data_IF_512067796208
#
_entry.id   IF_512067796208
#
_cell.length_a   1.000
_cell.length_b   1.000
_cell.length_c   1.000
_cell.angle_alpha   90.00
_cell.angle_beta   90.00
_cell.angle_gamma   90.00
#
_symmetry.space_group_name_H-M   'P 1'
#
loop_
_entity.id
_entity.type
_entity.pdbx_description
1 polymer ?
#
# COMPACT_ATOMS: atom_id res chain seq x y z
N UNK A 1 11.34 -6.66 22.50
CA UNK A 1 10.87 -5.19 21.03
C UNK A 1 10.19 -5.85 20.76
N UNK A 2 8.40 -5.10 20.84
CA UNK A 2 7.60 -4.74 19.85
C UNK A 2 7.97 -4.09 18.48
N UNK A 3 8.05 -5.52 17.51
CA UNK A 3 7.91 -4.54 15.89
C UNK A 3 7.09 -4.77 15.61
N UNK A 4 6.63 -3.32 14.51
CA UNK A 4 5.57 -3.47 13.58
C UNK A 4 6.08 -3.74 12.07
N UNK A 5 5.05 -4.91 11.46
CA UNK A 5 5.55 -5.16 10.21
C UNK A 5 4.89 -5.11 8.99
N UNK A 6 5.34 -4.39 7.89
CA UNK A 6 5.22 -4.55 6.32
C UNK A 6 5.05 -5.42 5.81
N UNK A 7 3.98 -6.23 4.93
CA UNK A 7 4.28 -6.84 4.13
C UNK A 7 3.56 -6.29 3.20
N UNK A 8 4.47 -6.49 1.73
CA UNK A 8 4.07 -5.83 0.07
C UNK A 8 4.31 -6.77 -1.11
N UNK A 9 3.41 -7.10 -1.76
CA UNK A 9 3.39 -7.31 -2.87
C UNK A 9 2.56 -6.26 -4.20
N UNK A 10 2.89 -6.69 -5.49
CA UNK A 10 1.98 -6.14 -6.22
C UNK A 10 1.60 -7.49 -6.96
N UNK A 11 0.20 -7.41 -7.24
CA UNK A 11 -0.63 -8.21 -7.72
C UNK A 11 -1.38 -8.02 -8.81
N UNK A 12 -0.90 -8.17 -10.54
CA UNK A 12 -1.98 -7.85 -11.24
C UNK A 12 -2.08 -6.25 -11.47
N UNK A 13 -1.65 -5.84 -11.24
CA UNK A 13 -1.60 -3.93 -11.51
C UNK A 13 -1.69 -3.76 -9.76
N UNK A 14 -2.22 -4.03 -9.00
CA UNK A 14 -2.96 -4.50 -7.96
C UNK A 14 -1.64 -3.88 -5.98
N UNK A 15 -1.92 -2.69 -5.41
CA UNK A 15 -0.81 -2.62 -4.81
C UNK A 15 -1.09 -3.79 -3.62
N UNK A 16 -0.97 -4.60 -2.80
CA UNK A 16 -1.79 -5.51 -1.60
C UNK A 16 -0.60 -4.98 -0.69
N UNK A 17 -0.90 -4.75 0.60
CA UNK A 17 -0.26 -4.42 1.55
C UNK A 17 -0.92 -5.14 2.88
N UNK A 18 0.19 -5.62 3.48
CA UNK A 18 -0.35 -5.91 4.85
C UNK A 18 0.43 -5.07 6.09
N UNK A 19 -0.24 -4.56 7.02
CA UNK A 19 0.87 -4.18 8.18
C UNK A 19 0.01 -4.40 9.35
N UNK A 20 0.77 -4.96 10.20
CA UNK A 20 0.61 -5.49 11.53
C UNK A 20 1.07 -4.62 12.72
N UNK A 21 0.18 -4.18 13.30
CA UNK A 21 0.42 -3.26 14.61
C UNK A 21 0.52 -4.09 15.87
N UNK A 22 1.54 -4.33 16.33
CA UNK A 22 1.92 -5.34 17.74
C UNK A 22 1.29 -4.94 18.68
N UNK A 23 1.40 -3.36 19.32
CA UNK A 23 0.86 -2.63 20.39
C UNK A 23 -0.14 -3.03 20.74
N UNK A 24 -1.19 -3.29 19.69
CA UNK A 24 -2.62 -3.27 19.31
C UNK A 24 -2.85 -4.56 19.58
N UNK A 25 -2.28 -5.66 18.75
CA UNK A 25 -2.35 -6.65 18.03
C UNK A 25 -3.56 -6.61 16.78
N UNK A 26 -3.19 -5.95 15.64
CA UNK A 26 -3.80 -5.37 14.85
C UNK A 26 -3.10 -6.04 13.35
N UNK A 27 -3.79 -6.38 12.92
CA UNK A 27 -3.40 -6.37 11.06
C UNK A 27 -4.64 -5.42 10.28
N UNK A 28 -4.02 -5.00 9.27
CA UNK A 28 -4.96 -4.30 8.60
C UNK A 28 -4.55 -4.76 7.34
N UNK A 29 -5.53 -5.18 6.04
CA UNK A 29 -5.04 -5.32 4.77
C UNK A 29 -5.51 -4.07 3.92
N UNK A 30 -4.33 -4.04 2.94
CA UNK A 30 -4.92 -2.64 2.19
C UNK A 30 -4.96 -3.18 0.19
N UNK A 31 -5.42 -2.40 -0.30
CA UNK A 31 -5.47 -2.33 -1.70
C UNK A 31 -5.42 -1.29 -2.26
N UNK A 32 -4.36 -1.10 -3.04
CA UNK A 32 -4.23 0.03 -3.55
C UNK A 32 -3.94 1.29 -2.68
N UNK A 33 -3.82 1.00 -1.72
CA UNK A 33 -3.56 2.10 -1.00
C UNK A 33 -4.50 2.29 0.35
N UNK A 34 -5.74 1.79 -0.26
CA UNK A 34 -7.13 1.70 0.58
C UNK A 34 -7.18 0.33 1.57
N UNK A 35 -7.72 0.73 3.17
CA UNK A 35 -7.61 -0.42 4.18
C UNK A 35 -8.94 -1.34 3.43
N UNK A 36 -8.97 -2.36 2.78
CA UNK A 36 -10.19 -3.26 2.55
C UNK A 36 -10.56 -4.43 3.98
N UNK A 37 -9.37 -4.79 4.55
CA UNK A 37 -9.83 -5.83 5.60
C UNK A 37 -8.76 -5.48 6.95
N UNK A 38 -9.52 -6.10 7.84
CA UNK A 38 -9.24 -5.40 9.17
C UNK A 38 -9.15 -7.19 10.33
N UNK A 39 -8.27 -7.09 11.34
CA UNK A 39 -7.78 -8.25 11.76
C UNK A 39 -7.97 -7.74 13.28
N UNK A 40 -8.47 -7.75 14.47
CA UNK A 40 -8.04 -7.98 15.95
C UNK A 40 -7.61 -9.40 16.32
N UNK A 41 -6.82 -9.06 17.28
CA UNK A 41 -5.99 -10.20 17.68
C UNK A 41 -5.52 -11.59 17.07
N UNK A 42 -4.23 -11.16 16.48
CA UNK A 42 -2.82 -11.50 16.44
C UNK A 42 -2.15 -12.23 17.84
N UNK A 43 -3.37 -13.30 18.57
CA UNK A 43 -2.70 -13.33 19.88
C UNK A 43 -1.55 -15.22 19.35
N UNK A 44 -1.00 -15.25 19.87
CA UNK A 44 0.10 -16.55 20.49
C UNK A 44 -0.43 -17.67 20.55
N UNK A 45 -1.83 -17.76 20.02
CA UNK A 45 -2.87 -18.86 20.38
C UNK A 45 -3.26 -19.21 19.16
N UNK A 46 -3.46 -18.55 17.85
CA UNK A 46 -3.40 -18.67 16.56
C UNK A 46 -2.19 -18.68 16.05
N UNK A 47 -1.66 -19.96 15.10
CA UNK A 47 -0.47 -20.17 14.53
C UNK A 47 -0.84 -19.30 13.09
N UNK A 48 -1.61 -19.14 12.77
CA UNK A 48 -2.17 -18.05 11.39
C UNK A 48 -3.31 -17.41 11.71
N UNK A 49 -3.56 -16.27 10.69
CA UNK A 49 -4.49 -15.60 10.66
C UNK A 49 -5.10 -15.23 9.13
N UNK A 50 -6.49 -15.47 8.90
CA UNK A 50 -6.35 -14.97 7.22
C UNK A 50 -7.64 -13.74 7.58
N UNK A 51 -6.98 -13.21 6.47
CA UNK A 51 -7.44 -11.63 5.40
C UNK A 51 -8.20 -11.91 4.52
N UNK A 52 -9.43 -11.57 4.27
CA UNK A 52 -9.96 -12.02 2.66
C UNK A 52 -10.72 -10.49 2.14
N UNK A 53 -10.33 -10.26 0.51
CA UNK A 53 -10.12 -9.31 0.11
C UNK A 53 -10.66 -9.57 -0.96
N UNK A 54 -11.13 -8.78 -2.46
CA UNK A 54 -11.16 -8.84 -3.42
C UNK A 54 -10.49 -7.87 -4.14
N UNK A 55 -9.76 -8.38 -5.47
CA UNK A 55 -9.17 -7.27 -6.58
C UNK A 55 -10.19 -6.79 -7.58
N UNK A 56 -10.09 -5.33 -7.99
CA UNK A 56 -10.83 -5.00 -8.81
C UNK A 56 -10.46 -5.61 -10.00
N UNK A 57 -11.58 -5.91 -10.64
CA UNK A 57 -11.65 -6.80 -12.29
C UNK A 57 -12.99 -6.84 -12.70
N UNK A 58 -12.89 -7.22 -13.93
CA UNK A 58 -14.25 -7.65 -14.42
C UNK A 58 -13.64 -8.95 -15.29
N UNK A 59 -14.73 -10.21 -13.70
CA UNK A 59 -15.30 -10.42 -12.63
C UNK A 59 -14.28 -10.11 -11.17
N UNK A 60 -14.86 -9.51 -10.45
CA UNK A 60 -14.17 -9.28 -9.21
C UNK A 60 -12.88 -10.77 -8.52
N UNK A 61 -11.98 -10.83 -8.05
CA UNK A 61 -11.36 -11.34 -8.28
C UNK A 61 -10.92 -11.74 -6.74
N UNK A 62 -11.82 -12.37 -6.06
CA UNK A 62 -11.78 -12.93 -4.62
C UNK A 62 -9.73 -13.84 -4.34
N UNK A 63 -9.21 -12.52 -3.33
CA UNK A 63 -8.18 -13.25 -2.08
C UNK A 63 -8.04 -13.46 -1.16
N UNK A 64 -7.05 -14.34 -0.43
CA UNK A 64 -6.99 -14.62 0.69
C UNK A 64 -5.21 -13.99 1.23
N UNK A 65 -4.98 -13.23 2.66
CA UNK A 65 -3.58 -13.17 2.58
C UNK A 65 -3.53 -14.33 3.92
N UNK A 66 -2.78 -14.86 4.56
CA UNK A 66 -2.68 -15.43 5.52
C UNK A 66 -1.41 -14.86 5.98
N UNK A 67 -1.53 -14.51 7.72
CA UNK A 67 -0.29 -14.01 8.29
C UNK A 67 -0.03 -15.15 9.50
N UNK A 68 1.06 -15.59 9.40
CA UNK A 68 2.05 -16.63 9.95
C UNK A 68 2.53 -15.68 11.42
N UNK A 69 1.97 -16.46 12.73
CA UNK A 69 2.92 -15.84 13.65
C UNK A 69 4.21 -16.81 13.57
N UNK A 70 4.93 -15.77 14.27
CA UNK A 70 6.49 -16.53 14.21
C UNK A 70 6.56 -17.25 15.39
N UNK A 71 7.00 -18.76 15.22
CA UNK A 71 7.43 -19.56 16.38
C UNK A 71 8.54 -19.19 17.60
N UNK A 72 9.47 -17.88 17.15
CA UNK A 72 9.94 -17.85 18.26
C UNK A 72 9.36 -16.39 18.83
N UNK A 73 9.50 -15.97 19.85
CA UNK A 73 9.27 -15.02 20.41
C UNK A 73 9.88 -13.38 19.77
N UNK A 74 11.20 -13.61 19.21
CA UNK A 74 12.10 -12.65 18.42
C UNK A 74 11.78 -12.71 16.81
N UNK A 75 11.23 -14.15 16.43
CA UNK A 75 11.32 -14.06 14.65
C UNK A 75 10.22 -13.03 14.13
N UNK A 76 10.17 -13.12 12.75
CA UNK A 76 9.48 -11.84 12.00
C UNK A 76 8.33 -12.90 11.51
N UNK A 77 6.96 -12.60 11.61
CA UNK A 77 6.16 -12.95 10.89
C UNK A 77 6.20 -13.49 10.03
N UNK A 78 5.08 -14.27 8.99
CA UNK A 78 5.46 -14.72 7.56
C UNK A 78 4.16 -14.07 7.02
N UNK A 79 4.42 -13.88 5.79
CA UNK A 79 2.97 -13.33 4.96
C UNK A 79 3.00 -13.94 3.58
N UNK A 80 1.72 -14.55 3.32
CA UNK A 80 1.30 -15.19 2.39
C UNK A 80 -0.18 -14.96 1.56
N UNK A 81 0.11 -14.48 0.15
CA UNK A 81 -0.91 -14.06 -0.72
C UNK A 81 -1.32 -15.45 -1.74
N UNK A 82 -2.96 -15.63 -1.16
CA UNK A 82 -3.37 -16.95 -2.46
C UNK A 82 -4.70 -16.22 -3.17
N UNK A 83 -4.65 -16.41 -4.33
CA UNK A 83 -5.00 -15.96 -5.54
C UNK A 83 -5.47 -16.70 -6.26
N UNK A 84 -6.64 -17.25 -6.78
CA UNK A 84 -6.75 -18.31 -7.93
C UNK A 84 -6.16 -19.75 -7.27
N UNK A 85 -5.83 -20.16 -6.38
CA UNK A 85 -5.26 -21.23 -5.98
C UNK A 85 -4.04 -21.55 -6.00
N UNK A 86 -2.95 -19.86 -6.18
CA UNK A 86 -2.02 -19.96 -6.30
C UNK A 86 -1.69 -18.86 -5.01
N UNK A 87 -0.38 -19.47 -4.27
CA UNK A 87 0.31 -18.92 -3.02
C UNK A 87 1.21 -18.13 -3.56
N UNK A 88 1.63 -17.12 -3.29
CA UNK A 88 2.41 -16.02 -3.18
C UNK A 88 3.37 -15.35 -2.19
N UNK A 89 4.45 -15.33 -1.92
CA UNK A 89 5.10 -14.96 -0.76
C UNK A 89 4.93 -13.46 -0.38
N UNK A 90 4.64 -12.35 0.45
CA UNK A 90 4.72 -11.34 0.55
C UNK A 90 6.10 -10.81 1.50
N UNK A 91 6.94 -10.08 0.42
CA UNK A 91 7.70 -10.00 1.22
C UNK A 91 7.82 -8.67 2.33
N UNK A 92 8.60 -8.95 3.35
CA UNK A 92 8.43 -7.71 4.32
C UNK A 92 9.44 -6.48 3.69
N UNK A 93 8.49 -5.68 4.08
CA UNK A 93 9.19 -4.51 3.62
C UNK A 93 9.54 -3.39 4.84
N UNK A 94 10.66 -3.08 5.41
CA UNK A 94 11.24 -1.68 5.95
C UNK A 94 9.88 -0.43 6.08
N UNK A 95 9.28 -0.90 7.52
CA UNK A 95 8.78 0.26 7.85
C UNK A 95 9.71 1.09 7.77
N UNK A 96 9.88 2.08 7.14
CA UNK A 96 10.61 3.57 7.40
C UNK A 96 9.83 3.91 8.38
N UNK A 97 10.91 4.05 9.86
CA UNK A 97 10.48 4.84 10.92
C UNK A 97 9.82 6.24 10.75
N UNK A 98 8.50 6.25 11.05
CA UNK A 98 7.39 7.14 10.87
C UNK A 98 8.21 8.52 12.59
N UNK A 99 9.39 8.63 12.28
CA UNK A 99 9.92 9.69 12.96
C UNK A 99 9.90 10.92 11.99
N UNK A 100 8.73 11.61 12.50
CA UNK A 100 8.41 13.00 12.36
C UNK A 100 8.90 13.77 11.56
N UNK A 101 8.31 13.78 10.19
CA UNK A 101 7.42 14.79 9.74
C UNK A 101 6.82 14.77 8.66
N UNK A 102 5.46 15.26 8.23
CA UNK A 102 5.28 15.17 6.85
C UNK A 102 6.47 15.82 5.70
N UNK A 103 6.55 14.46 5.19
CA UNK A 103 7.63 15.08 4.08
C UNK A 103 6.20 15.84 2.53
N UNK A 104 5.94 16.70 2.63
CA UNK A 104 5.25 17.24 1.74
C UNK A 104 6.53 17.94 0.55
N UNK A 105 7.06 17.14 -0.25
CA UNK A 105 8.01 17.14 -0.73
C UNK A 105 8.43 15.74 -1.97
N UNK A 106 7.08 15.25 -2.43
CA UNK A 106 7.28 14.34 -3.66
C UNK A 106 6.18 14.47 -4.44
N UNK A 107 5.55 15.68 -4.52
CA UNK A 107 4.54 15.48 -6.10
C UNK A 107 5.23 16.33 -6.99
N UNK A 108 5.69 15.92 -8.02
CA UNK A 108 5.80 16.87 -9.08
C UNK A 108 4.49 17.28 -9.60
N UNK A 109 4.21 18.22 -9.28
CA UNK A 109 2.91 18.48 -9.87
C UNK A 109 3.02 19.39 -11.13
N UNK A 110 2.48 18.42 -12.20
CA UNK A 110 2.10 19.31 -13.64
C UNK A 110 1.29 20.44 -13.66
N UNK A 111 1.77 21.20 -12.57
CA UNK A 111 0.52 22.27 -13.01
C UNK A 111 1.73 23.89 -12.79
N UNK A 112 2.73 23.70 -14.06
CA UNK A 112 3.41 24.48 -14.26
C UNK A 112 3.57 24.81 -16.47
N UNK A 113 2.28 24.38 -16.79
CA UNK A 113 2.32 25.08 -18.23
C UNK A 113 1.03 25.66 -18.92
N UNK A 114 0.78 27.00 -17.90
CA UNK A 114 -0.43 27.86 -18.92
C UNK A 114 -0.40 28.89 -18.33
N UNK A 115 1.50 29.73 -18.51
CA UNK A 115 1.06 31.29 -19.16
C UNK A 115 2.28 31.30 -19.68
N UNK A 116 1.83 31.06 -20.95
CA UNK A 116 2.86 31.84 -22.26
C UNK A 116 2.50 31.47 -23.55
N UNK A 117 1.23 32.46 -23.61
CA UNK A 117 0.61 32.23 -25.11
C UNK A 117 -0.35 34.04 -24.97
N UNK A 118 -0.02 34.94 -24.77
CA UNK A 118 -0.97 36.44 -25.74
C UNK A 118 0.48 37.62 -25.46
N UNK A 119 0.67 38.05 -26.71
CA UNK A 119 0.94 39.04 -27.04
C UNK A 119 1.63 38.77 -28.65
N UNK A 120 1.31 38.30 -29.67
CA UNK A 120 1.82 38.92 -30.71
C UNK A 120 -0.22 39.25 -31.84
N UNK A 121 0.47 40.19 -32.35
CA UNK A 121 -0.77 40.79 -33.23
C UNK A 121 -1.59 41.77 -32.94
N UNK A 122 -1.23 43.21 -33.02
CA UNK A 122 -2.17 44.21 -34.20
C UNK A 122 -1.35 45.48 -33.49
N UNK A 123 -0.76 46.01 -34.83
CA UNK A 123 -1.48 46.09 -36.32
C UNK A 123 -0.62 47.18 -37.05
N UNK A 124 0.20 46.65 -38.09
CA UNK A 124 0.55 47.58 -39.16
C UNK A 124 -0.53 48.83 -39.23
N UNK A 125 -0.52 49.95 -39.79
CA UNK A 125 -0.84 51.06 -41.04
C UNK A 125 0.26 52.51 -40.13
N UNK A 126 1.47 52.52 -41.22
CA UNK A 126 1.21 53.42 -42.32
C UNK A 126 1.01 55.16 -41.63
N UNK A 127 2.37 55.61 -41.70
CA UNK A 127 2.67 56.52 -43.13
C UNK A 127 1.58 58.09 -42.83
N UNK A 128 2.51 58.88 -42.46
CA UNK A 128 3.32 59.97 -43.31
C UNK A 128 3.64 60.77 -42.66
#
# INVERSE_FOLDING_TARGET
MTRDYRFHLDMEGHSVTVQTRHATREAELLVDGKVVGYLHALGHREPASALTAELAGDPPRPFSVMLHASESAEGAPTCVLEIAGRRHPMPEVALARSDSTPSVAARPSLRAVRRLFRQTVRGTRRRR
#
